data_IF_223546385671
#
_entry.id   IF_223546385671
#
_cell.length_a   1.000
_cell.length_b   1.000
_cell.length_c   1.000
_cell.angle_alpha   90.00
_cell.angle_beta   90.00
_cell.angle_gamma   90.00
#
_symmetry.space_group_name_H-M   'P 1'
#
loop_
_entity.id
_entity.type
_entity.pdbx_description
1 polymer ?
#
# COMPACT_ATOMS: atom_id res chain seq x y z
N UNK A 1 5.59 14.27 -16.27
CA UNK A 1 4.47 14.69 -15.53
C UNK A 1 3.59 14.65 -14.88
N UNK A 2 3.75 15.25 -13.44
CA UNK A 2 3.17 15.27 -11.85
C UNK A 2 2.12 15.47 -12.39
N UNK A 3 0.86 14.78 -12.93
CA UNK A 3 -0.75 14.69 -12.66
C UNK A 3 -0.92 14.93 -11.24
N UNK A 4 -1.23 16.14 -10.60
CA UNK A 4 -2.12 16.26 -9.25
C UNK A 4 -2.82 15.64 -9.08
N UNK A 5 -2.93 14.45 -8.53
CA UNK A 5 -4.17 13.78 -7.71
C UNK A 5 -5.54 14.73 -7.90
N UNK A 6 -6.44 14.74 -8.41
CA UNK A 6 -8.08 14.54 -7.89
C UNK A 6 -8.87 13.97 -7.18
N UNK A 7 -9.04 13.66 -6.23
CA UNK A 7 -10.19 12.64 -5.82
C UNK A 7 -11.63 13.53 -5.63
N UNK A 8 -12.31 13.51 -6.81
CA UNK A 8 -13.60 14.16 -6.63
C UNK A 8 -13.73 15.58 -5.74
N UNK A 9 -14.56 16.15 -5.98
CA UNK A 9 -14.91 17.77 -5.17
C UNK A 9 -15.70 17.18 -3.49
N UNK A 10 -15.66 18.16 -2.84
CA UNK A 10 -16.32 17.79 -1.54
C UNK A 10 -17.79 17.77 -1.60
N UNK A 11 -18.35 16.79 -1.10
CA UNK A 11 -19.55 16.65 -1.23
C UNK A 11 -20.09 15.40 -2.24
N UNK A 12 -19.08 14.89 -2.61
CA UNK A 12 -19.16 13.82 -3.47
C UNK A 12 -19.57 12.24 -2.35
N UNK A 13 -20.27 11.54 -3.08
CA UNK A 13 -20.08 10.28 -2.34
C UNK A 13 -18.69 9.21 -3.22
N UNK A 14 -18.36 8.66 -1.74
CA UNK A 14 -16.91 8.21 -1.92
C UNK A 14 -17.28 7.05 -3.33
N UNK A 15 -16.67 7.85 -4.14
CA UNK A 15 -16.52 6.42 -5.30
C UNK A 15 -15.20 5.70 -5.56
N UNK A 16 -15.04 4.48 -6.43
CA UNK A 16 -13.98 3.78 -5.88
C UNK A 16 -12.97 3.93 -7.28
N UNK A 17 -12.06 3.89 -7.40
CA UNK A 17 -10.64 4.10 -8.25
C UNK A 17 -10.11 2.93 -8.46
N UNK A 18 -8.79 3.39 -9.71
CA UNK A 18 -7.11 3.08 -9.25
C UNK A 18 -6.36 3.96 -9.52
N UNK A 19 -5.24 3.40 -8.06
CA UNK A 19 -4.24 4.01 -7.62
C UNK A 19 -3.15 3.43 -7.90
N UNK A 20 -2.01 4.21 -8.05
CA UNK A 20 -0.28 4.09 -7.68
C UNK A 20 -0.39 4.13 -6.38
N UNK A 21 0.80 3.77 -5.86
CA UNK A 21 1.46 3.86 -4.52
C UNK A 21 3.28 3.41 -4.85
N UNK A 22 4.06 4.49 -4.77
CA UNK A 22 5.19 4.64 -4.98
C UNK A 22 5.60 3.48 -3.71
N UNK A 23 5.91 2.60 -3.58
CA UNK A 23 6.50 2.11 -2.43
C UNK A 23 8.42 1.60 -2.83
N UNK A 24 8.74 1.50 -1.52
CA UNK A 24 10.36 1.23 -1.36
C UNK A 24 10.63 0.73 -0.40
N UNK A 25 11.57 -0.64 -0.17
CA UNK A 25 11.39 -1.59 0.56
C UNK A 25 13.25 -0.81 1.21
N UNK A 26 13.46 -0.86 2.59
CA UNK A 26 14.73 -0.10 2.63
C UNK A 26 15.57 -1.75 3.02
N UNK A 27 15.37 -3.14 2.79
CA UNK A 27 15.71 -4.55 2.19
C UNK A 27 15.48 -5.08 0.89
N UNK A 28 16.07 -6.02 0.48
CA UNK A 28 15.93 -6.53 -0.84
C UNK A 28 14.76 -7.69 -0.44
N UNK A 29 14.05 -7.14 -1.70
CA UNK A 29 13.06 -7.84 -1.85
C UNK A 29 12.75 -8.30 -3.53
N UNK A 30 11.47 -9.04 -3.76
CA UNK A 30 11.01 -9.30 -5.19
C UNK A 30 9.44 -8.70 -5.58
N UNK A 31 9.26 -8.48 -6.66
CA UNK A 31 8.18 -8.41 -7.48
C UNK A 31 7.04 -9.76 -6.36
N UNK A 32 7.55 -10.64 -6.66
CA UNK A 32 6.00 -11.56 -6.02
C UNK A 32 5.99 -11.45 -4.59
N UNK A 33 7.26 -10.89 -3.81
CA UNK A 33 6.85 -10.03 -2.01
C UNK A 33 6.48 -9.32 -2.77
N UNK A 34 6.28 -8.21 -3.31
CA UNK A 34 5.57 -7.12 -3.79
C UNK A 34 3.78 -7.15 -3.44
N UNK A 35 3.92 -8.14 -4.42
CA UNK A 35 2.91 -8.56 -4.75
C UNK A 35 1.56 -9.18 -3.72
N UNK A 36 2.41 -10.23 -3.13
CA UNK A 36 1.83 -10.70 -1.69
C UNK A 36 1.43 -9.56 -0.65
N UNK A 37 2.16 -8.85 -0.11
CA UNK A 37 2.09 -8.04 0.56
C UNK A 37 1.16 -6.87 0.21
N UNK A 38 1.36 -6.24 -0.59
CA UNK A 38 -0.25 -5.40 -1.48
C UNK A 38 -1.30 -6.21 -1.83
N UNK A 39 -1.54 -7.63 -1.82
CA UNK A 39 -3.07 -8.22 -2.13
C UNK A 39 -2.91 -8.06 -3.46
N UNK A 40 -2.10 -7.81 -4.66
CA UNK A 40 -2.36 -7.52 -5.60
C UNK A 40 -2.39 -8.68 -6.54
N UNK A 41 -3.74 -8.48 -7.50
CA UNK A 41 -4.40 -10.12 -7.80
C UNK A 41 -3.31 -10.59 -9.30
N UNK A 42 -3.29 -9.79 -9.96
CA UNK A 42 -1.92 -9.93 -10.99
C UNK A 42 -0.75 -9.19 -10.94
N UNK A 43 0.52 -10.11 -11.04
CA UNK A 43 1.98 -9.44 -11.31
C UNK A 43 2.36 -8.76 -12.32
N UNK A 44 1.64 -9.25 -13.33
CA UNK A 44 1.80 -8.16 -14.77
C UNK A 44 0.78 -6.81 -14.67
N UNK A 45 0.03 -6.67 -13.16
CA UNK A 45 -0.17 -5.36 -13.50
C UNK A 45 0.94 -4.33 -12.91
N UNK A 46 1.84 -5.03 -12.06
CA UNK A 46 2.53 -4.38 -11.10
C UNK A 46 3.85 -4.32 -12.12
N UNK A 47 4.07 -5.50 -13.07
CA UNK A 47 5.13 -5.14 -14.09
C UNK A 47 4.61 -3.38 -15.27
N UNK A 48 3.69 -3.63 -15.33
CA UNK A 48 2.80 -2.70 -16.67
C UNK A 48 3.47 -1.29 -15.69
N UNK A 49 2.80 -1.28 -14.82
CA UNK A 49 3.47 -0.15 -13.42
C UNK A 49 4.46 0.08 -13.75
N UNK A 50 5.41 -0.36 -13.74
CA UNK A 50 6.79 -0.19 -13.73
C UNK A 50 7.65 -0.42 -14.96
N UNK A 51 7.05 0.04 -16.32
CA UNK A 51 7.48 -0.46 -17.59
C UNK A 51 8.36 -1.65 -17.63
N UNK A 52 8.42 -2.61 -17.19
CA UNK A 52 9.16 -4.38 -17.34
C UNK A 52 8.25 -4.98 -18.31
N UNK A 53 9.20 -5.96 -18.78
CA UNK A 53 8.84 -6.92 -19.93
C UNK A 53 8.03 -7.42 -19.21
N UNK A 54 6.68 -8.12 -19.58
CA UNK A 54 5.85 -8.82 -19.27
C UNK A 54 6.14 -10.91 -19.13
N UNK A 55 7.45 -10.43 -19.44
CA UNK A 55 8.35 -12.12 -19.75
C UNK A 55 9.06 -12.50 -18.31
N UNK A 56 9.20 -10.85 -17.50
CA UNK A 56 9.89 -10.74 -15.73
C UNK A 56 9.09 -11.74 -15.15
N UNK A 57 10.30 -12.44 -14.42
CA UNK A 57 9.64 -13.22 -12.91
C UNK A 57 9.18 -12.90 -11.98
N UNK A 58 8.73 -13.85 -10.83
CA UNK A 58 8.06 -13.48 -9.77
C UNK A 58 9.19 -13.18 -8.95
N UNK A 59 10.68 -13.91 -8.83
CA UNK A 59 11.58 -14.27 -8.22
C UNK A 59 12.81 -13.08 -8.62
N UNK A 60 12.25 -12.11 -9.38
CA UNK A 60 12.83 -10.98 -9.86
C UNK A 60 13.00 -10.09 -8.38
N UNK A 61 14.45 -9.61 -8.70
CA UNK A 61 14.62 -9.13 -7.16
C UNK A 61 14.64 -7.61 -7.64
N UNK A 62 14.09 -6.63 -6.56
CA UNK A 62 13.73 -5.64 -5.90
C UNK A 62 14.89 -4.85 -4.84
N UNK A 63 15.46 -3.93 -5.65
CA UNK A 63 17.15 -3.46 -4.45
C UNK A 63 16.28 -2.73 -3.41
N UNK A 64 17.05 -2.89 -2.59
CA UNK A 64 16.85 -2.15 -1.44
C UNK A 64 17.00 -0.50 -1.86
N UNK A 65 15.88 0.15 -1.68
CA UNK A 65 15.40 1.75 -1.96
C UNK A 65 14.75 1.70 -3.65
N UNK A 66 14.80 1.10 -4.04
CA UNK A 66 14.43 0.74 -5.19
C UNK A 66 12.62 1.39 -5.45
N UNK A 67 12.30 2.23 -5.73
CA UNK A 67 10.59 2.56 -6.03
C UNK A 67 9.82 1.97 -7.09
N UNK A 68 8.71 1.35 -6.62
CA UNK A 68 8.32 0.31 -7.41
C UNK A 68 6.82 0.92 -7.10
N UNK A 69 5.91 1.08 -8.71
CA UNK A 69 5.13 1.73 -8.70
C UNK A 69 4.02 -0.14 -8.38
N UNK A 70 3.09 0.20 -7.40
CA UNK A 70 2.21 -0.71 -7.28
C UNK A 70 0.71 -0.37 -7.20
N UNK A 71 0.16 -0.81 -8.22
CA UNK A 71 -1.43 -0.56 -8.42
C UNK A 71 -1.97 -1.19 -6.83
N UNK A 72 -3.08 -0.07 -6.29
CA UNK A 72 -4.19 -0.66 -5.27
C UNK A 72 -5.44 -0.19 -6.20
N UNK A 73 -6.67 -0.59 -5.26
CA UNK A 73 -7.83 -0.24 -5.83
C UNK A 73 -8.03 0.83 -4.65
N UNK A 74 -8.30 2.21 -5.05
CA UNK A 74 -8.52 3.27 -4.03
C UNK A 74 -10.18 3.71 -3.63
N UNK A 75 -10.34 4.26 -2.61
CA UNK A 75 -11.71 5.19 -2.54
C UNK A 75 -11.53 6.40 -2.13
N UNK A 76 -11.68 7.39 -3.06
CA UNK A 76 -12.39 8.97 -3.48
C UNK A 76 -13.06 9.47 -2.26
N UNK A 77 -12.83 10.20 -1.32
CA UNK A 77 -14.19 11.26 -0.59
C UNK A 77 -13.31 12.51 -0.35
N UNK A 78 -14.18 13.63 -0.63
CA UNK A 78 -13.50 15.21 -0.43
C UNK A 78 -12.09 15.18 -0.29
N UNK A 79 -11.94 15.19 -1.78
CA UNK A 79 -10.51 15.65 -2.36
C UNK A 79 -9.69 14.56 -1.65
N UNK A 80 -9.24 13.57 -0.94
CA UNK A 80 -8.72 12.84 -0.52
C UNK A 80 -8.84 11.42 -1.19
N UNK A 81 -7.79 10.76 -1.32
CA UNK A 81 -7.80 9.01 -1.66
C UNK A 81 -6.48 8.33 -0.73
N UNK A 82 -7.47 7.07 -0.47
CA UNK A 82 -7.15 5.99 0.54
C UNK A 82 -6.92 4.75 -0.18
N UNK A 83 -6.47 3.73 -0.27
CA UNK A 83 -6.42 2.42 -0.65
C UNK A 83 -7.46 1.22 0.15
N UNK A 84 -8.22 1.20 -1.05
CA UNK A 84 -9.93 0.70 -0.54
C UNK A 84 -10.03 -0.40 0.26
N UNK A 85 -9.82 -0.68 1.32
CA UNK A 85 -9.63 -1.76 2.51
C UNK A 85 -8.63 -3.00 2.16
N UNK A 86 -7.92 -2.23 1.33
CA UNK A 86 -6.68 -3.18 0.88
C UNK A 86 -5.48 -2.70 0.70
N UNK A 87 -3.92 -2.94 1.04
CA UNK A 87 -3.87 -4.27 1.60
C UNK A 87 -4.19 -4.43 3.52
N UNK A 88 -4.46 -5.85 3.47
CA UNK A 88 -4.83 -6.58 5.19
C UNK A 88 -3.70 -6.87 5.12
N UNK A 89 -2.81 -6.78 6.50
CA UNK A 89 -1.84 -6.95 7.28
C UNK A 89 -2.51 -7.98 8.34
N UNK A 90 -1.39 -8.68 8.49
CA UNK A 90 -1.74 -9.90 9.56
C UNK A 90 -0.66 -10.16 10.12
N UNK A 91 -0.42 -9.57 11.70
CA UNK A 91 0.30 -9.21 12.52
C UNK A 91 1.32 -10.48 13.11
N UNK A 92 2.57 -10.38 13.08
CA UNK A 92 3.49 -11.43 13.28
C UNK A 92 4.58 -10.81 15.04
N UNK A 93 4.63 -12.23 15.21
CA UNK A 93 5.55 -12.02 16.33
C UNK A 93 6.70 -11.12 16.23
N UNK A 94 6.52 -10.23 16.95
CA UNK A 94 7.83 -9.35 17.48
C UNK A 94 7.12 -7.89 16.61
N UNK A 95 5.95 -8.01 15.53
CA UNK A 95 5.59 -6.67 15.09
C UNK A 95 5.29 -5.35 15.76
N UNK A 96 5.35 -4.23 15.84
CA UNK A 96 4.86 -3.01 15.95
C UNK A 96 3.88 -2.14 15.39
N UNK A 97 2.72 -1.81 15.33
CA UNK A 97 2.63 -0.53 14.69
C UNK A 97 3.35 0.23 13.68
N UNK A 98 4.15 0.34 14.94
CA UNK A 98 5.16 1.45 14.30
C UNK A 98 6.61 0.57 13.21
N UNK A 99 6.97 -0.50 13.09
CA UNK A 99 7.63 -1.30 12.26
C UNK A 99 6.82 -1.73 11.23
N UNK A 100 5.40 -1.77 11.41
CA UNK A 100 5.06 -2.31 10.18
C UNK A 100 4.64 -1.23 9.08
N UNK A 101 4.30 0.06 9.77
CA UNK A 101 4.39 1.18 9.00
C UNK A 101 5.62 1.44 8.19
N UNK A 102 6.72 1.97 8.64
CA UNK A 102 7.68 2.92 9.02
C UNK A 102 8.57 1.40 7.82
N UNK A 103 8.98 0.34 8.47
CA UNK A 103 9.49 -1.13 8.09
C UNK A 103 9.32 -1.63 7.15
N UNK A 104 7.66 -2.38 7.00
CA UNK A 104 6.97 -3.64 6.03
C UNK A 104 6.21 -2.25 4.37
N UNK A 105 5.63 -1.62 5.44
CA UNK A 105 5.08 -0.53 4.46
C UNK A 105 5.91 0.56 4.20
N UNK A 106 7.72 0.71 4.79
CA UNK A 106 8.40 1.20 3.90
C UNK A 106 7.51 3.08 4.06
N UNK A 107 7.07 3.35 4.97
CA UNK A 107 6.70 5.00 5.55
C UNK A 107 5.77 5.44 4.70
N UNK A 108 5.01 4.56 3.84
CA UNK A 108 3.59 5.27 3.25
C UNK A 108 2.48 5.70 4.19
N UNK A 109 2.42 5.13 5.51
CA UNK A 109 1.20 5.45 6.01
C UNK A 109 2.32 5.55 7.86
N UNK A 110 1.55 6.49 8.46
CA UNK A 110 2.16 6.76 9.64
C UNK A 110 1.18 5.49 10.83
N UNK A 111 1.83 5.17 11.64
CA UNK A 111 1.05 4.05 12.80
C UNK A 111 -0.10 4.56 13.31
N UNK A 112 -0.39 5.65 13.86
CA UNK A 112 -1.32 6.41 14.06
C UNK A 112 -2.67 6.26 12.73
N UNK A 113 -2.34 6.89 11.78
CA UNK A 113 -3.28 6.29 10.52
C UNK A 113 -3.91 5.01 10.69
N UNK A 114 -3.20 4.03 10.89
CA UNK A 114 -3.41 2.47 11.14
C UNK A 114 -4.33 2.31 12.31
N UNK A 115 -4.04 3.04 13.42
CA UNK A 115 -4.52 2.59 15.01
C UNK A 115 -6.02 3.43 14.77
N UNK A 116 -5.78 4.48 14.35
CA UNK A 116 -7.07 5.58 13.93
C UNK A 116 -8.36 4.52 13.01
N UNK A 117 -7.93 4.73 12.18
CA UNK A 117 -9.04 3.79 11.06
C UNK A 117 -9.21 2.27 11.25
N UNK A 118 -8.29 1.69 11.88
CA UNK A 118 -8.90 -0.03 12.94
C UNK A 118 -9.04 -0.05 13.86
N UNK A 119 -9.55 1.52 14.43
CA UNK A 119 -10.20 1.61 15.78
C UNK A 119 -9.51 0.43 16.58
N UNK A 120 -8.20 0.75 16.72
CA UNK A 120 -6.83 -0.11 17.62
C UNK A 120 -6.91 1.05 18.95
N UNK A 121 -7.16 0.62 20.21
CA UNK A 121 -7.63 1.42 21.43
C UNK A 121 -5.84 1.38 21.77
N UNK A 122 -4.74 0.65 21.83
CA UNK A 122 -3.29 1.11 22.59
C UNK A 122 -2.89 0.64 21.24
N UNK A 123 -1.80 1.47 20.34
CA UNK A 123 -1.21 1.19 19.45
C UNK A 123 0.31 0.01 19.81
N UNK A 124 0.58 0.05 21.35
CA UNK A 124 1.44 -0.84 21.84
C UNK A 124 0.65 -2.13 21.91
N UNK A 125 -0.32 -2.13 22.13
CA UNK A 125 -1.17 -3.74 22.09
C UNK A 125 -1.39 -4.65 20.78
N UNK A 126 -0.98 -4.65 19.57
CA UNK A 126 -1.25 -5.70 19.11
C UNK A 126 -1.16 -7.04 18.82
N UNK A 127 -1.68 -7.95 18.39
CA UNK A 127 -1.78 -9.52 18.69
C UNK A 127 -1.42 -10.44 17.68
N UNK A 128 -0.39 -10.97 17.52
CA UNK A 128 -0.12 -12.11 16.55
C UNK A 128 -1.23 -12.67 16.26
N UNK A 129 -1.50 -12.47 14.67
CA UNK A 129 -2.41 -13.07 13.97
C UNK A 129 -3.59 -11.76 14.41
N UNK A 130 -3.70 -11.17 14.62
CA UNK A 130 -4.51 -9.61 14.54
C UNK A 130 -4.77 -9.18 12.52
N UNK A 131 -5.66 -8.90 12.44
CA UNK A 131 -6.09 -8.31 11.24
C UNK A 131 -6.23 -6.98 11.18
N UNK A 132 -5.74 -6.49 10.10
CA UNK A 132 -6.43 -5.06 10.06
C UNK A 132 -5.85 -4.10 8.53
N UNK A 133 -6.21 -3.69 8.04
CA UNK A 133 -6.42 -2.58 6.56
C UNK A 133 -5.40 -1.62 7.47
N UNK A 134 -4.44 -1.44 6.26
CA UNK A 134 -3.19 -0.52 6.04
C UNK A 134 -3.93 0.49 5.01
N UNK A 135 -4.26 1.59 5.17
CA UNK A 135 -4.67 2.77 4.97
C UNK A 135 -3.82 3.54 4.00
N UNK A 136 -3.39 3.01 2.84
CA UNK A 136 -2.30 3.74 1.68
C UNK A 136 -2.85 5.72 1.52
N UNK A 137 -1.87 6.34 1.06
CA UNK A 137 -2.40 7.26 0.84
C UNK A 137 -2.60 7.04 -0.99
N UNK A 138 -2.98 7.23 -1.58
CA UNK A 138 -3.49 6.79 -2.87
C UNK A 138 -2.56 8.70 -4.01
N UNK A 139 -1.55 8.19 -4.33
CA UNK A 139 -0.78 9.45 -5.02
C UNK A 139 -0.86 10.16 -6.26
N UNK A 140 -1.02 8.75 -7.33
CA UNK A 140 -1.54 8.82 -8.45
C UNK A 140 -2.64 8.19 -9.19
N UNK A 141 -3.87 8.63 -10.00
CA UNK A 141 -4.99 7.64 -10.76
C UNK A 141 -4.23 7.17 -12.05
N UNK A 142 -4.62 6.34 -12.39
CA UNK A 142 -4.23 5.47 -13.36
C UNK A 142 -5.69 4.92 -13.84
#
# INVERSE_FOLDING_TARGET
>A
MTGNFKCGEPGDSPSTCRSLVDYSSKQGTTYGNIKTLFAVKKLRSIFESNLLPLSTQRTQCVNPNQVVHVPVPCSCSNRTGVSNRTPVYTVKKGDTLFFIASEIFGGLVQYQRISDLNKISDASEIDVGQRFWIPLPSMRSI
#
